data_IF_701337916443
#
_entry.id   IF_701337916443
#
_cell.length_a   1.000
_cell.length_b   1.000
_cell.length_c   1.000
_cell.angle_alpha   90.00
_cell.angle_beta   90.00
_cell.angle_gamma   90.00
#
_symmetry.space_group_name_H-M   'P 1'
#
loop_
_entity.id
_entity.type
_entity.pdbx_description
1 polymer ?
#
# COMPACT_ATOMS: atom_id res chain seq x y z
N UNK A 1 5.31 28.61 -11.68
CA UNK A 1 4.16 28.40 -10.37
C UNK A 1 3.99 27.24 -9.84
N UNK A 2 3.65 27.02 -8.70
CA UNK A 2 2.65 26.11 -7.44
C UNK A 2 1.93 26.84 -6.89
N UNK A 3 0.90 27.25 -7.47
CA UNK A 3 0.00 27.79 -6.89
C UNK A 3 -1.43 26.94 -6.21
N UNK A 4 -1.14 25.69 -5.93
CA UNK A 4 -1.96 24.90 -5.23
C UNK A 4 -1.79 25.21 -4.20
N UNK A 5 -2.54 25.40 -3.23
CA UNK A 5 -2.48 25.68 -1.96
C UNK A 5 -3.18 24.41 -1.16
N UNK A 6 -3.18 23.79 -0.15
CA UNK A 6 -3.51 23.40 0.61
C UNK A 6 -4.29 24.10 2.12
N UNK A 7 -5.65 23.64 1.93
CA UNK A 7 -5.91 25.03 3.73
C UNK A 7 -7.64 24.16 3.74
N UNK A 8 -6.91 23.68 5.29
CA UNK A 8 -7.99 23.06 5.74
C UNK A 8 -9.13 23.81 6.19
N UNK A 9 -9.09 24.81 6.38
CA UNK A 9 -10.46 25.67 6.38
C UNK A 9 -11.59 25.87 5.47
N UNK A 10 -10.85 25.65 3.90
CA UNK A 10 -11.78 26.31 3.28
C UNK A 10 -11.75 24.12 2.11
N UNK A 11 -13.15 24.09 2.17
CA UNK A 11 -13.41 23.00 1.97
C UNK A 11 -13.17 22.38 0.61
N UNK A 12 -12.63 23.59 -0.36
CA UNK A 12 -12.20 22.97 -1.77
C UNK A 12 -10.55 22.95 -1.82
N UNK A 13 -10.01 23.34 -0.70
CA UNK A 13 -8.23 23.58 -1.12
C UNK A 13 -8.29 22.56 0.30
N UNK A 14 -9.11 21.57 0.80
CA UNK A 14 -9.16 20.58 1.74
C UNK A 14 -8.58 19.36 1.06
N UNK A 15 -7.77 18.69 1.93
CA UNK A 15 -7.28 17.13 1.72
C UNK A 15 -7.88 16.39 2.93
N UNK A 16 -9.01 15.89 3.27
CA UNK A 16 -8.85 15.30 4.80
C UNK A 16 -8.82 13.87 4.60
N UNK A 17 -8.43 13.09 5.58
CA UNK A 17 -8.60 11.61 5.04
C UNK A 17 -9.54 10.57 4.44
N UNK A 18 -10.84 11.20 4.71
CA UNK A 18 -12.09 10.31 4.49
C UNK A 18 -12.07 10.77 2.68
N UNK A 19 -11.36 11.31 1.98
CA UNK A 19 -11.07 11.34 0.36
C UNK A 19 -10.30 10.22 -0.18
N UNK A 20 -9.69 9.33 0.90
CA UNK A 20 -9.14 7.95 0.70
C UNK A 20 -9.91 7.37 0.08
N UNK A 21 -11.44 7.47 0.83
CA UNK A 21 -12.64 6.17 0.91
C UNK A 21 -13.80 6.63 -0.46
N UNK A 22 -13.88 7.66 -0.44
CA UNK A 22 -14.64 8.54 -1.16
C UNK A 22 -15.53 7.79 -2.50
N UNK A 23 -16.16 7.93 -3.31
CA UNK A 23 -16.49 7.80 -4.47
C UNK A 23 -16.10 7.63 -5.86
N UNK A 24 -15.36 6.74 -6.14
CA UNK A 24 -14.25 6.93 -7.37
C UNK A 24 -14.93 7.54 -8.75
N UNK A 25 -13.98 7.77 -9.54
CA UNK A 25 -14.98 8.69 -10.59
C UNK A 25 -15.15 10.15 -10.99
N UNK A 26 -15.25 10.80 -9.56
CA UNK A 26 -14.91 12.09 -9.93
C UNK A 26 -14.13 12.79 -10.31
N UNK A 27 -14.46 13.81 -11.01
CA UNK A 27 -13.42 14.90 -12.16
C UNK A 27 -13.67 15.98 -11.73
N UNK A 28 -12.43 16.63 -11.15
CA UNK A 28 -11.37 16.30 -10.61
C UNK A 28 -11.27 15.15 -9.78
N UNK A 29 -9.99 14.58 -9.75
CA UNK A 29 -10.01 13.34 -8.70
C UNK A 29 -10.02 14.14 -7.11
N UNK A 30 -10.67 13.44 -6.04
CA UNK A 30 -9.99 13.63 -4.85
C UNK A 30 -9.21 12.72 -4.23
N UNK A 31 -8.56 13.77 -3.34
CA UNK A 31 -7.60 13.01 -2.47
C UNK A 31 -7.24 13.28 -1.02
N UNK A 32 -6.62 12.59 0.07
CA UNK A 32 -6.05 12.95 1.19
C UNK A 32 -4.44 13.29 0.79
N UNK A 33 -3.83 14.28 1.53
CA UNK A 33 -2.86 15.07 1.41
C UNK A 33 -2.11 15.10 2.39
N UNK A 34 -0.67 14.90 2.71
CA UNK A 34 0.20 15.16 4.05
C UNK A 34 0.70 16.93 3.84
N UNK A 35 1.76 16.91 5.31
CA UNK A 35 2.01 18.16 4.59
C UNK A 35 3.87 17.89 3.52
N UNK A 36 4.08 18.96 3.34
CA UNK A 36 5.44 18.48 2.27
C UNK A 36 6.81 18.80 3.52
N UNK A 37 7.58 18.32 2.77
CA UNK A 37 8.87 17.60 3.54
C UNK A 37 9.54 18.67 4.21
N UNK A 38 8.98 20.00 5.03
CA UNK A 38 9.73 20.91 4.97
C UNK A 38 10.35 20.80 6.40
N UNK A 39 10.59 19.66 6.89
CA UNK A 39 11.66 19.22 8.03
C UNK A 39 12.99 18.73 7.73
N UNK A 40 12.80 18.68 5.95
CA UNK A 40 14.48 17.79 5.68
C UNK A 40 15.81 18.70 6.31
N UNK A 41 16.39 17.81 7.10
CA UNK A 41 16.59 15.82 6.37
C UNK A 41 15.89 15.51 7.60
N UNK A 42 15.06 15.43 8.34
CA UNK A 42 14.10 15.00 9.50
C UNK A 42 13.58 13.79 8.61
N UNK A 43 13.06 12.75 8.57
CA UNK A 43 12.39 11.82 7.51
C UNK A 43 10.78 11.91 7.19
N UNK A 44 9.68 12.05 6.64
CA UNK A 44 8.10 12.20 6.64
C UNK A 44 8.02 11.12 6.42
N UNK A 45 7.98 10.63 7.77
CA UNK A 45 7.37 9.57 8.06
C UNK A 45 5.54 9.70 8.33
N UNK A 46 5.04 8.95 7.62
CA UNK A 46 3.22 9.40 8.05
C UNK A 46 2.60 7.73 7.94
N UNK A 47 2.00 7.51 9.44
CA UNK A 47 1.20 6.16 9.07
C UNK A 47 -0.56 5.99 8.63
N UNK A 48 -0.89 5.75 8.00
CA UNK A 48 -2.26 5.44 7.91
C UNK A 48 -2.86 3.78 8.35
N UNK A 49 -3.82 3.96 9.14
CA UNK A 49 -4.40 3.08 10.34
C UNK A 49 -5.72 2.90 9.78
N UNK A 50 -6.21 1.38 9.20
CA UNK A 50 -7.48 0.89 8.95
C UNK A 50 -7.66 0.05 9.74
N UNK A 51 -8.56 0.33 10.60
CA UNK A 51 -9.36 -0.33 11.74
C UNK A 51 -10.72 -0.69 11.54
N UNK A 52 -10.98 -1.80 11.78
CA UNK A 52 -12.38 -2.18 11.29
C UNK A 52 -13.20 -3.07 12.55
N UNK A 53 -12.30 -3.38 13.56
CA UNK A 53 -13.07 -3.74 14.68
C UNK A 53 -13.65 -4.89 14.67
N UNK A 54 -13.22 -5.26 13.91
CA UNK A 54 -13.60 -7.16 13.42
C UNK A 54 -12.86 -7.82 12.77
N UNK A 55 -12.72 -8.90 13.10
CA UNK A 55 -12.10 -9.62 12.10
C UNK A 55 -12.52 -10.02 10.56
N UNK A 56 -11.69 -9.77 9.42
CA UNK A 56 -11.82 -10.23 8.15
C UNK A 56 -10.73 -10.79 7.71
N UNK A 57 -11.86 -11.77 6.54
CA UNK A 57 -10.85 -12.13 5.28
C UNK A 57 -10.78 -11.55 4.15
N UNK A 58 -10.00 -11.43 3.74
CA UNK A 58 -9.54 -10.27 2.58
C UNK A 58 -10.08 -11.55 0.98
N UNK A 59 -10.44 -10.77 0.32
CA UNK A 59 -10.88 -11.90 -0.98
C UNK A 59 -10.03 -11.13 -2.40
N UNK A 60 -9.98 -9.94 -2.01
CA UNK A 60 -9.28 -9.15 -3.66
C UNK A 60 -8.10 -9.02 -2.95
N UNK A 61 -7.36 -7.84 -4.24
CA UNK A 61 -6.16 -7.29 -3.95
C UNK A 61 -6.55 -5.77 -3.24
N UNK A 62 -5.17 -5.94 -2.20
CA UNK A 62 -5.87 -4.23 -1.62
C UNK A 62 -5.22 -3.29 -2.87
N UNK A 63 -5.78 -2.29 -3.16
CA UNK A 63 -5.02 -1.28 -4.24
C UNK A 63 -4.94 -0.04 -3.47
N UNK A 64 -4.04 0.74 -3.72
CA UNK A 64 -3.58 2.04 -3.06
C UNK A 64 -3.24 2.76 -4.29
N UNK A 65 -3.98 3.91 -4.49
CA UNK A 65 -3.86 4.78 -5.59
C UNK A 65 -3.70 6.02 -5.62
N UNK A 66 -2.21 6.40 -5.68
CA UNK A 66 -1.54 7.86 -5.25
C UNK A 66 -1.87 8.48 -5.93
N UNK A 67 -2.34 10.51 -5.89
CA UNK A 67 -2.57 11.26 -6.75
C UNK A 67 -0.89 11.95 -6.85
N UNK A 68 -0.08 11.31 -5.56
CA UNK A 68 1.51 11.58 -5.76
C UNK A 68 2.08 10.95 -6.24
N UNK A 69 3.71 11.32 -6.72
CA UNK A 69 4.38 10.03 -6.95
C UNK A 69 4.17 8.65 -5.39
N UNK A 70 4.45 7.55 -6.33
CA UNK A 70 4.28 6.16 -4.89
C UNK A 70 5.97 6.63 -4.05
N UNK A 71 5.65 6.25 -2.73
CA UNK A 71 6.52 6.21 -1.84
C UNK A 71 7.64 5.48 -2.45
N UNK A 72 9.20 6.10 -2.02
CA UNK A 72 9.79 5.33 -2.77
C UNK A 72 10.71 4.53 -1.32
N UNK A 73 10.03 4.35 -0.46
CA UNK A 73 9.78 3.51 0.61
C UNK A 73 8.90 3.40 1.78
N UNK A 74 7.85 2.13 1.69
CA UNK A 74 6.55 1.97 2.17
C UNK A 74 6.43 0.50 2.84
N UNK A 75 5.94 0.61 3.92
CA UNK A 75 5.53 -1.54 4.36
C UNK A 75 4.02 -1.20 4.44
N UNK A 76 3.44 -2.27 3.67
CA UNK A 76 2.37 -2.43 4.39
C UNK A 76 2.12 -3.42 5.38
N UNK A 77 1.57 -3.13 6.65
CA UNK A 77 1.40 -3.49 7.68
C UNK A 77 0.01 -4.46 8.15
N UNK A 78 -0.45 -5.59 9.15
CA UNK A 78 -1.21 -5.79 9.46
C UNK A 78 -1.45 -6.48 10.46
N UNK A 79 -2.78 -6.50 11.38
CA UNK A 79 -2.98 -6.71 13.14
C UNK A 79 -3.73 -8.07 12.98
N UNK A 80 -3.56 -9.02 13.67
CA UNK A 80 -5.07 -9.65 14.28
C UNK A 80 -5.30 -9.95 15.37
N UNK A 81 -4.76 -8.53 16.26
CA UNK A 81 -5.61 -8.55 17.34
C UNK A 81 -5.87 -7.26 18.09
N UNK A 82 -6.93 -6.89 16.71
CA UNK A 82 -7.43 -5.65 16.97
C UNK A 82 -6.19 -4.08 17.74
N UNK A 83 -4.84 -3.99 16.93
CA UNK A 83 -4.05 -2.95 16.54
C UNK A 83 -2.81 -2.79 17.70
N UNK A 84 -2.85 -4.38 18.56
CA UNK A 84 -1.97 -4.55 19.68
C UNK A 84 -0.68 -4.89 19.11
N UNK A 85 -0.19 -5.98 18.05
CA UNK A 85 0.75 -6.20 17.69
C UNK A 85 0.77 -6.17 16.04
N UNK A 86 1.65 -5.62 15.76
CA UNK A 86 1.42 -5.48 14.23
C UNK A 86 3.29 -5.98 13.16
N UNK A 87 2.31 -6.69 12.17
CA UNK A 87 3.11 -7.93 11.61
C UNK A 87 3.58 -7.12 9.74
N UNK A 88 4.83 -7.01 9.26
CA UNK A 88 4.74 -6.80 7.88
C UNK A 88 3.96 -7.86 7.03
N UNK A 89 3.30 -7.32 6.16
CA UNK A 89 2.51 -8.03 5.32
C UNK A 89 3.10 -7.75 3.84
N UNK A 90 3.87 -6.80 3.17
CA UNK A 90 4.65 -6.12 1.87
C UNK A 90 5.72 -5.61 2.18
N UNK A 91 6.88 -5.56 1.99
CA UNK A 91 7.41 -3.93 1.76
C UNK A 91 8.21 -3.68 0.23
N UNK A 92 7.88 -2.76 -0.06
CA UNK A 92 7.91 -1.69 -1.20
C UNK A 92 9.22 -1.00 -1.51
N UNK A 93 9.94 -0.95 -2.13
CA UNK A 93 11.26 0.16 -2.10
C UNK A 93 11.75 0.54 -3.50
N UNK A 94 12.16 1.50 -3.68
CA UNK A 94 12.77 1.87 -4.88
C UNK A 94 14.33 0.75 -5.06
N UNK A 95 14.65 0.67 -3.92
CA UNK A 95 15.94 0.16 -3.96
C UNK A 95 15.47 -0.88 -2.52
N UNK A 96 15.40 -2.41 -2.25
CA UNK A 96 15.16 -3.38 -1.57
C UNK A 96 15.86 -3.83 -0.79
N UNK A 97 17.51 -3.65 -1.45
CA UNK A 97 18.38 -4.53 -0.73
C UNK A 97 19.00 -3.14 0.43
N UNK A 98 18.85 -1.53 -0.27
CA UNK A 98 19.12 -0.33 0.78
C UNK A 98 18.24 -0.20 1.95
N UNK A 99 17.18 -0.08 1.53
CA UNK A 99 15.99 -0.04 2.12
C UNK A 99 15.65 -0.84 3.33
N UNK A 100 15.73 -1.97 2.95
CA UNK A 100 15.36 -3.11 3.66
C UNK A 100 16.15 -4.19 3.85
N UNK A 101 17.15 -4.11 3.37
CA UNK A 101 18.16 -5.63 3.53
C UNK A 101 17.45 -6.69 2.84
N UNK A 102 16.67 -6.64 2.24
CA UNK A 102 15.77 -7.53 1.38
C UNK A 102 16.48 -7.88 0.33
N UNK A 103 16.54 -9.27 -0.74
CA UNK A 103 16.72 -9.35 -2.21
C UNK A 103 15.01 -8.81 -2.60
N UNK A 104 15.11 -8.21 -3.50
CA UNK A 104 13.89 -7.95 -4.16
C UNK A 104 13.60 -9.34 -5.43
N UNK A 105 11.78 -9.33 -4.72
CA UNK A 105 10.98 -10.40 -5.41
C UNK A 105 9.87 -9.81 -5.60
N UNK A 106 8.99 -10.56 -6.22
CA UNK A 106 7.81 -10.54 -7.22
C UNK A 106 6.98 -12.07 -6.53
N UNK A 107 5.74 -11.83 -6.46
CA UNK A 107 4.73 -12.68 -5.91
C UNK A 107 4.84 -13.49 -7.09
N UNK A 108 5.32 -13.20 -8.24
CA UNK A 108 5.43 -14.30 -9.42
C UNK A 108 6.33 -15.12 -8.66
N UNK A 109 7.27 -14.61 -8.59
CA UNK A 109 8.42 -15.80 -7.95
C UNK A 109 8.50 -16.35 -6.57
N UNK A 110 7.63 -16.37 -5.97
CA UNK A 110 6.73 -17.15 -5.38
C UNK A 110 6.41 -18.83 -5.47
N UNK A 111 5.59 -19.59 -4.57
CA UNK A 111 5.67 -20.89 -4.96
C UNK A 111 4.72 -21.44 -4.26
N UNK A 112 3.59 -22.31 -4.00
CA UNK A 112 2.90 -22.78 -3.30
C UNK A 112 3.16 -23.08 -1.69
N UNK A 113 4.47 -23.75 -2.02
CA UNK A 113 4.73 -23.86 -0.70
C UNK A 113 5.76 -22.70 0.23
N UNK A 114 5.75 -21.07 -0.51
CA UNK A 114 6.28 -19.97 -0.07
C UNK A 114 5.69 -19.15 -0.36
N UNK A 115 3.84 -19.43 -0.47
CA UNK A 115 2.75 -18.19 -0.61
C UNK A 115 2.54 -17.49 0.53
N UNK A 116 3.17 -17.90 2.09
CA UNK A 116 2.79 -16.89 3.32
C UNK A 116 4.49 -15.84 3.17
N UNK A 117 5.36 -16.21 2.65
CA UNK A 117 6.73 -15.54 2.45
C UNK A 117 6.39 -13.58 2.54
N UNK A 118 6.86 -13.04 3.68
CA UNK A 118 6.78 -11.62 3.23
C UNK A 118 8.16 -11.58 2.56
N UNK A 119 7.71 -10.45 1.31
CA UNK A 119 8.91 -10.23 0.32
C UNK A 119 9.02 -8.70 0.38
N UNK A 120 9.66 -8.12 -0.20
CA UNK A 120 10.41 -6.73 -0.65
C UNK A 120 10.04 -6.34 -2.49
N UNK A 121 9.39 -5.55 -2.92
CA UNK A 121 9.12 -5.95 -4.47
C UNK A 121 9.39 -4.03 -4.56
N UNK A 122 10.19 -4.39 -6.19
CA UNK A 122 10.72 -2.94 -6.42
C UNK A 122 9.50 -2.91 -7.44
N UNK A 123 8.59 -3.41 -8.11
CA UNK A 123 7.70 -3.46 -9.10
C UNK A 123 7.06 -2.34 -9.29
N UNK A 124 6.72 -1.37 -8.18
CA UNK A 124 5.88 -0.32 -7.69
C UNK A 124 6.78 1.34 -7.93
N UNK A 125 7.99 1.02 -8.14
CA UNK A 125 9.33 2.04 -8.19
C UNK A 125 9.15 2.97 -9.33
N UNK A 126 8.95 2.10 -10.34
CA UNK A 126 9.59 2.73 -11.83
C UNK A 126 8.10 4.13 -11.96
N UNK A 127 7.90 5.41 -12.04
CA UNK A 127 6.79 6.35 -12.90
C UNK A 127 6.77 6.15 -14.06
N UNK A 128 7.37 5.10 -15.02
CA UNK A 128 7.03 5.69 -16.24
C UNK A 128 5.81 5.10 -16.71
N UNK A 129 5.53 4.17 -16.45
CA UNK A 129 4.32 3.01 -17.03
C UNK A 129 3.05 3.47 -16.17
N UNK A 130 1.82 3.28 -17.53
CA UNK A 130 0.48 3.99 -17.62
C UNK A 130 -0.10 3.38 -16.10
N UNK A 131 0.44 2.67 -15.20
CA UNK A 131 -0.20 2.22 -13.76
C UNK A 131 0.83 3.05 -12.92
N UNK A 132 1.31 4.30 -13.18
CA UNK A 132 2.43 4.82 -12.01
C UNK A 132 1.93 4.90 -10.68
N UNK A 133 0.86 5.37 -10.23
CA UNK A 133 0.38 5.93 -9.24
C UNK A 133 -0.46 4.77 -8.46
N UNK A 134 -0.13 3.56 -8.50
CA UNK A 134 -1.27 2.16 -8.57
C UNK A 134 0.38 1.49 -7.88
N UNK A 135 -0.14 1.31 -6.23
CA UNK A 135 0.39 0.35 -5.35
C UNK A 135 -0.34 -1.14 -5.10
N UNK A 136 -0.23 -2.29 -5.72
CA UNK A 136 -0.83 -3.84 -5.22
C UNK A 136 -0.54 -4.64 -4.55
N UNK A 137 -1.28 -5.15 -3.48
CA UNK A 137 -0.95 -6.31 -2.63
C UNK A 137 -1.74 -7.65 -3.38
N UNK A 138 -0.95 -8.20 -3.49
CA UNK A 138 -1.13 -9.46 -4.53
C UNK A 138 -2.21 -10.41 -3.99
N UNK A 139 -3.24 -10.12 -3.68
CA UNK A 139 -3.92 -11.51 -2.83
C UNK A 139 -4.73 -12.63 -4.29
N UNK A 140 -5.11 -12.26 -5.11
CA UNK A 140 -5.55 -12.59 -6.42
C UNK A 140 -4.08 -13.91 -6.79
N UNK A 141 -3.14 -13.45 -6.82
CA UNK A 141 -2.28 -14.08 -7.49
C UNK A 141 -1.80 -15.09 -6.44
N UNK A 142 -1.85 -14.51 -4.92
CA UNK A 142 -1.17 -15.84 -4.12
C UNK A 142 -2.48 -17.03 -4.10
N UNK A 143 -3.51 -16.89 -4.43
CA UNK A 143 -4.89 -17.48 -4.13
C UNK A 143 -4.61 -18.28 -5.65
N UNK A 144 -3.76 -17.77 -6.86
CA UNK A 144 -3.98 -18.80 -8.10
C UNK A 144 -2.77 -19.79 -7.75
N UNK A 145 -2.26 -19.80 -7.09
CA UNK A 145 -1.24 -20.75 -6.42
C UNK A 145 -2.26 -22.55 -5.93
N UNK A 146 -3.19 -21.86 -5.40
CA UNK A 146 -4.13 -23.05 -5.07
C UNK A 146 -5.49 -22.96 -6.09
N UNK A 147 -5.68 -22.23 -6.26
CA UNK A 147 -7.37 -22.43 -7.43
C UNK A 147 -6.97 -21.95 -8.78
N UNK A 148 -5.71 -21.82 -9.27
CA UNK A 148 -4.99 -21.96 -11.00
C UNK A 148 -5.37 -20.28 -11.31
N UNK A 149 -4.58 -19.97 -12.57
CA UNK A 149 -4.48 -18.49 -12.69
C UNK A 149 -5.69 -17.99 -13.32
N UNK A 150 -6.88 -18.67 -13.44
CA UNK A 150 -8.42 -18.45 -13.69
C UNK A 150 -8.91 -18.19 -12.66
N UNK A 151 -8.31 -18.86 -10.96
CA UNK A 151 -9.21 -18.73 -9.99
C UNK A 151 -10.71 -19.60 -10.37
N UNK A 152 -10.41 -20.60 -11.30
CA UNK A 152 -11.55 -21.79 -11.63
C UNK A 152 -11.98 -22.36 -10.69
N UNK A 153 -10.18 -23.42 -9.61
CA UNK A 153 -10.52 -24.21 -8.84
C UNK A 153 -10.39 -23.66 -7.18
N UNK A 154 -11.70 -23.05 -7.07
CA UNK A 154 -12.22 -22.48 -5.78
C UNK A 154 -12.01 -23.55 -4.96
N UNK A 155 -12.16 -24.72 -5.11
CA UNK A 155 -12.82 -26.01 -4.39
C UNK A 155 -11.37 -26.31 -3.80
N UNK A 156 -10.32 -26.14 -4.31
CA UNK A 156 -8.19 -26.24 -3.86
C UNK A 156 -8.44 -25.01 -2.58
N UNK A 157 -8.52 -23.93 -3.21
CA UNK A 157 -8.16 -23.16 -2.37
C UNK A 157 -8.69 -23.28 -1.06
N UNK A 158 -10.28 -23.59 -0.82
CA UNK A 158 -10.99 -23.52 0.24
C UNK A 158 -11.11 -24.71 1.34
N UNK A 159 -10.71 -25.89 0.54
CA UNK A 159 -9.84 -26.91 1.17
C UNK A 159 -8.24 -26.77 1.59
N UNK A 160 -7.82 -25.87 1.31
CA UNK A 160 -6.61 -25.24 2.17
C UNK A 160 -6.09 -24.38 3.05
N UNK A 161 -7.53 -23.20 2.47
CA UNK A 161 -7.88 -22.76 3.78
C UNK A 161 -8.49 -23.07 5.03
N UNK A 162 -9.34 -24.06 5.09
CA UNK A 162 -9.64 -24.96 6.02
C UNK A 162 -8.38 -25.62 7.00
N UNK A 163 -7.79 -26.72 6.06
CA UNK A 163 -6.95 -27.48 6.32
C UNK A 163 -6.03 -26.58 7.17
N UNK A 164 -5.48 -25.11 6.56
CA UNK A 164 -4.26 -24.40 6.92
C UNK A 164 -4.26 -23.26 7.90
N UNK A 165 -4.64 -23.38 9.01
CA UNK A 165 -4.58 -22.15 10.21
C UNK A 165 -3.84 -21.21 9.53
N UNK A 166 -2.47 -21.39 9.64
CA UNK A 166 -1.75 -20.41 8.90
C UNK A 166 -1.74 -18.85 7.81
N UNK A 167 -2.33 -20.37 6.29
CA UNK A 167 -3.08 -19.61 5.26
C UNK A 167 -4.53 -18.89 5.42
N UNK A 168 -5.05 -19.17 6.64
CA UNK A 168 -5.98 -18.56 6.01
C UNK A 168 -5.42 -17.18 7.44
N UNK A 169 -5.08 -17.37 8.30
CA UNK A 169 -4.64 -15.99 9.29
C UNK A 169 -3.74 -15.35 8.43
N UNK A 170 -3.09 -15.77 6.94
CA UNK A 170 -2.42 -14.97 6.70
C UNK A 170 -3.43 -13.47 5.95
N UNK A 171 -4.74 -14.34 5.40
CA UNK A 171 -5.40 -13.30 4.61
C UNK A 171 -6.71 -12.95 5.72
N UNK A 172 -6.21 -12.99 6.53
CA UNK A 172 -7.31 -12.65 8.19
C UNK A 172 -6.24 -11.08 8.52
N UNK A 173 -7.41 -10.06 8.75
CA UNK A 173 -7.07 -8.98 9.72
C UNK A 173 -7.76 -8.37 10.15
N UNK A 174 -7.61 -7.74 11.34
CA UNK A 174 -8.74 -6.92 12.05
C UNK A 174 -8.37 -5.59 11.66
N UNK A 175 -6.82 -4.96 11.38
CA UNK A 175 -6.12 -3.86 11.14
C UNK A 175 -5.05 -3.97 9.82
N UNK A 176 -4.90 -2.62 9.17
CA UNK A 176 -4.30 -2.37 8.31
C UNK A 176 -3.47 -1.31 8.52
N UNK A 177 -2.20 -1.16 8.55
CA UNK A 177 -1.09 -0.06 8.70
C UNK A 177 -0.10 0.30 7.42
N UNK A 178 -0.47 1.65 6.70
CA UNK A 178 0.38 1.66 5.56
C UNK A 178 1.23 2.88 6.36
N UNK A 179 2.21 2.22 6.36
CA UNK A 179 4.17 3.23 6.90
C UNK A 179 4.51 3.76 5.65
N UNK A 180 4.41 5.24 5.67
CA UNK A 180 5.03 5.74 4.26
C UNK A 180 6.16 6.33 5.15
N UNK A 181 7.57 5.95 4.53
CA UNK A 181 8.70 6.40 5.18
C UNK A 181 9.87 7.53 4.21
N UNK A 182 10.10 7.17 3.14
CA UNK A 182 10.17 8.11 2.25
C UNK A 182 9.35 8.70 1.04
N UNK A 183 8.34 9.78 1.10
CA UNK A 183 8.25 9.96 -0.62
C UNK A 183 8.94 9.59 -1.63
N UNK A 184 8.13 10.23 -2.88
CA UNK A 184 8.75 9.40 -3.99
C UNK A 184 9.75 11.08 -4.51
N UNK A 185 11.15 10.38 -4.34
CA UNK A 185 11.93 11.92 -4.66
C UNK A 185 12.04 12.01 -6.15
N UNK A 186 12.19 10.77 -6.70
CA UNK A 186 12.15 10.56 -8.50
C UNK A 186 13.99 11.26 -8.89
N UNK A 187 14.50 11.43 -7.88
CA UNK A 187 16.28 11.46 -8.02
C UNK A 187 17.23 11.03 -7.40
N UNK A 188 18.25 10.97 -7.26
CA UNK A 188 18.83 10.32 -6.56
C UNK A 188 19.42 10.98 -4.65
N UNK A 189 18.79 11.93 -5.74
CA UNK A 189 18.80 13.58 -4.33
C UNK A 189 17.73 14.22 -4.26
N UNK A 190 17.99 14.61 -2.88
CA UNK A 190 16.42 15.48 -2.67
C UNK A 190 16.71 16.97 -3.02
N UNK A 191 16.14 17.76 -3.85
CA UNK A 191 16.09 19.64 -4.52
C UNK A 191 15.64 19.88 -2.90
N UNK A 192 17.08 20.31 -1.67
CA UNK A 192 16.67 20.69 -0.56
C UNK A 192 16.08 22.17 -0.77
N UNK A 193 16.17 23.48 -2.03
CA UNK A 193 15.62 24.28 -2.64
C UNK A 193 13.80 24.25 -2.83
N UNK A 194 13.41 23.46 -2.53
CA UNK A 194 12.35 23.23 -3.43
C UNK A 194 11.03 21.56 -2.80
N UNK A 195 11.69 21.70 -1.38
CA UNK A 195 10.87 20.62 -0.52
C UNK A 195 9.15 20.56 -0.47
N UNK A 196 8.69 22.05 -0.75
CA UNK A 196 7.51 21.91 -1.24
C UNK A 196 6.88 20.76 -2.25
N UNK A 197 7.86 19.93 -3.16
CA UNK A 197 7.90 19.20 -4.16
C UNK A 197 7.44 17.43 -3.53
N UNK A 198 7.83 17.08 -2.49
CA UNK A 198 7.98 16.37 -1.70
C UNK A 198 6.98 16.03 -0.14
N UNK A 199 5.80 15.27 -1.17
CA UNK A 199 4.65 14.93 -0.11
C UNK A 199 4.04 13.95 -0.61
N UNK A 200 3.20 13.17 0.47
CA UNK A 200 2.34 12.00 0.21
C UNK A 200 0.99 12.70 -0.24
N UNK A 201 0.41 12.20 -1.26
CA UNK A 201 -1.09 12.05 -1.92
C UNK A 201 -2.14 10.78 -1.97
N UNK A 202 -2.65 10.51 -1.05
CA UNK A 202 -3.60 9.00 -1.98
C UNK A 202 -4.95 9.66 -2.54
N UNK A 203 -5.60 9.39 -3.55
CA UNK A 203 -6.66 9.22 -3.92
C UNK A 203 -7.90 8.81 -3.45
N UNK A 204 -7.56 7.05 -3.48
CA UNK A 204 -8.50 5.85 -3.20
C UNK A 204 -7.46 4.60 -2.87
N UNK A 205 -8.66 4.24 -1.67
CA UNK A 205 -7.83 2.47 -0.86
C UNK A 205 -8.84 1.88 -1.19
N UNK A 206 -8.66 0.97 -1.49
CA UNK A 206 -9.62 -0.59 -2.05
C UNK A 206 -8.75 -1.59 -0.95
N UNK A 207 -10.05 -2.30 -0.48
CA UNK A 207 -10.30 -3.40 0.84
C UNK A 207 -11.06 -3.76 0.82
N UNK A 208 -11.33 -5.07 -0.01
CA UNK A 208 -12.33 -5.81 -0.04
C UNK A 208 -12.32 -7.49 0.87
N UNK A 209 -13.40 -8.05 1.39
CA UNK A 209 -13.21 -8.58 2.69
C UNK A 209 -14.49 -8.86 3.14
N UNK A 210 -14.80 -9.93 3.73
CA UNK A 210 -15.76 -10.65 4.05
C UNK A 210 -15.83 -11.13 6.18
#
# INVERSE_FOLDING_TARGET
>A
MCNNECDASTPELAHPPELMFDFEGRHPSTFWQSATWKEYPKPLQVNITLSWSKTIELTDNIVITFESGRPDQMILEKSLDYGRTWQPYQYYATDCLDAFHMDPKSVKDLSQHTVLEIICTEEYSTGYMTNSKIIHFEIKDRFAFFAGPWLRNMASLYGQLDTTKKLRDFFTVTDLRIRLLRPAVGEIFVDELHLARYFYAISDIKVHGR
#
